data_IF_354779874609
#
_entry.id   IF_354779874609
#
_cell.length_a   1.000
_cell.length_b   1.000
_cell.length_c   1.000
_cell.angle_alpha   90.00
_cell.angle_beta   90.00
_cell.angle_gamma   90.00
#
_symmetry.space_group_name_H-M   'P 1'
#
loop_
_entity.id
_entity.type
_entity.pdbx_description
1 polymer ?
#
# COMPACT_ATOMS: atom_id res chain seq x y z
N UNK A 1 -10.69 58.16 -18.88
CA UNK A 1 -12.28 56.92 -19.38
C UNK A 1 -11.75 55.94 -19.79
N UNK A 2 -10.45 55.22 -19.96
CA UNK A 2 -9.97 54.70 -21.10
C UNK A 2 -9.77 53.19 -20.49
N UNK A 3 -9.31 52.94 -19.31
CA UNK A 3 -8.91 51.69 -18.80
C UNK A 3 -10.25 50.43 -18.78
N UNK A 4 -11.21 50.85 -18.38
CA UNK A 4 -12.36 50.20 -18.21
C UNK A 4 -12.84 49.01 -19.51
N UNK A 5 -12.54 49.90 -20.74
CA UNK A 5 -13.22 49.14 -21.56
C UNK A 5 -12.14 48.17 -21.98
N UNK A 6 -10.77 48.16 -21.91
CA UNK A 6 -9.45 47.02 -22.31
C UNK A 6 -10.19 46.38 -21.08
N UNK A 7 -10.17 45.82 -19.95
CA UNK A 7 -10.44 45.11 -19.08
C UNK A 7 -11.65 44.27 -19.83
N UNK A 8 -12.90 44.48 -19.79
CA UNK A 8 -14.04 43.88 -20.54
C UNK A 8 -13.75 42.70 -21.84
N UNK A 9 -12.88 43.81 -22.22
CA UNK A 9 -12.23 42.97 -23.58
C UNK A 9 -11.20 41.84 -23.26
N UNK A 10 -10.81 41.66 -22.76
CA UNK A 10 -9.77 40.37 -22.44
C UNK A 10 -11.02 39.41 -21.80
N UNK A 11 -11.80 40.20 -20.65
CA UNK A 11 -12.38 38.92 -19.89
C UNK A 11 -13.40 38.33 -21.47
N UNK A 12 -13.54 38.86 -22.33
CA UNK A 12 -14.51 38.56 -23.14
C UNK A 12 -13.65 37.79 -24.31
N UNK A 13 -12.49 37.96 -24.13
CA UNK A 13 -11.79 36.60 -24.85
C UNK A 13 -11.49 35.77 -24.46
N UNK A 14 -11.03 35.62 -23.31
CA UNK A 14 -11.08 34.55 -22.26
C UNK A 14 -12.00 33.48 -22.49
N UNK A 15 -13.27 34.11 -22.28
CA UNK A 15 -14.56 33.47 -22.52
C UNK A 15 -15.05 32.86 -23.24
N UNK A 16 -14.58 33.24 -24.63
CA UNK A 16 -14.66 32.67 -25.89
C UNK A 16 -13.68 31.91 -26.05
N UNK A 17 -12.54 31.55 -25.06
CA UNK A 17 -11.38 30.94 -25.61
C UNK A 17 -11.62 29.59 -24.95
N UNK A 18 -12.33 29.85 -24.08
CA UNK A 18 -12.60 29.00 -23.05
C UNK A 18 -13.80 27.93 -23.20
N UNK A 19 -14.78 28.91 -23.71
CA UNK A 19 -16.08 28.15 -24.60
C UNK A 19 -15.76 27.48 -25.93
N UNK A 20 -14.46 27.75 -26.55
CA UNK A 20 -14.02 27.13 -27.76
C UNK A 20 -13.55 25.84 -27.32
N UNK A 21 -12.59 26.03 -26.02
CA UNK A 21 -11.65 24.32 -25.18
C UNK A 21 -12.96 23.66 -24.95
N UNK A 22 -13.91 23.84 -24.53
CA UNK A 22 -15.02 22.88 -24.28
C UNK A 22 -15.74 22.77 -25.64
N UNK A 23 -15.82 23.42 -26.31
CA UNK A 23 -16.86 22.91 -27.56
C UNK A 23 -15.59 21.74 -28.24
N UNK A 24 -14.14 21.73 -28.31
CA UNK A 24 -13.15 21.07 -29.10
C UNK A 24 -13.46 19.56 -28.10
N UNK A 25 -13.27 19.67 -27.42
CA UNK A 25 -13.00 18.12 -26.33
C UNK A 25 -12.01 18.52 -25.47
N UNK A 26 -10.71 19.44 -25.73
CA UNK A 26 -10.04 19.23 -25.08
C UNK A 26 -10.01 19.53 -23.50
N UNK A 27 -10.79 20.51 -22.90
CA UNK A 27 -11.42 20.45 -22.06
C UNK A 27 -11.44 19.06 -21.04
N UNK A 28 -12.32 18.18 -21.76
CA UNK A 28 -12.75 16.42 -21.64
C UNK A 28 -11.28 15.94 -21.42
N UNK A 29 -10.35 15.53 -21.87
CA UNK A 29 -9.33 15.23 -21.63
C UNK A 29 -8.42 15.83 -20.58
N UNK A 30 -8.38 17.11 -20.10
CA UNK A 30 -7.49 18.24 -19.77
C UNK A 30 -7.89 17.63 -18.21
N UNK A 31 -9.44 17.64 -17.84
CA UNK A 31 -10.30 17.65 -17.01
C UNK A 31 -9.80 15.81 -16.16
N UNK A 32 -9.91 14.82 -17.12
CA UNK A 32 -9.77 13.18 -17.21
C UNK A 32 -8.18 13.36 -16.29
N UNK A 33 -7.20 13.49 -16.96
CA UNK A 33 -5.70 13.94 -16.61
C UNK A 33 -5.45 14.51 -15.25
N UNK A 34 -5.98 15.83 -15.36
CA UNK A 34 -6.09 16.30 -13.86
C UNK A 34 -7.11 15.46 -12.63
N UNK A 35 -8.14 14.99 -12.89
CA UNK A 35 -8.63 14.20 -12.06
C UNK A 35 -7.80 12.73 -11.94
N UNK A 36 -7.28 12.06 -12.99
CA UNK A 36 -6.39 10.91 -12.34
C UNK A 36 -5.25 11.09 -11.73
N UNK A 37 -4.63 12.53 -11.63
CA UNK A 37 -3.67 13.35 -10.83
C UNK A 37 -3.97 13.38 -9.65
N UNK A 38 -5.25 13.78 -9.48
CA UNK A 38 -6.00 14.14 -7.95
C UNK A 38 -6.32 13.21 -6.53
N UNK A 39 -6.80 11.76 -7.65
CA UNK A 39 -7.68 10.43 -7.09
C UNK A 39 -6.72 9.70 -6.71
N UNK A 40 -6.11 9.04 -7.34
CA UNK A 40 -5.35 7.86 -7.57
C UNK A 40 -3.80 7.36 -8.18
N UNK A 41 -2.69 8.29 -7.64
CA UNK A 41 -1.72 8.40 -8.74
C UNK A 41 -1.09 6.77 -8.73
N UNK A 42 -0.97 5.99 -7.81
CA UNK A 42 -0.05 4.39 -7.59
C UNK A 42 -0.76 3.91 -6.65
N UNK A 43 -1.66 2.77 -6.97
CA UNK A 43 -2.43 1.79 -6.24
C UNK A 43 -1.38 0.73 -5.88
N UNK A 44 -1.50 -0.11 -4.41
CA UNK A 44 -1.14 -1.08 -4.53
C UNK A 44 -1.97 -2.83 -4.31
N UNK A 45 -1.49 -3.75 -4.62
CA UNK A 45 -2.50 -5.07 -4.71
C UNK A 45 -1.65 -5.84 -4.48
N UNK A 46 -1.86 -7.14 -3.40
CA UNK A 46 -1.61 -8.87 -3.43
C UNK A 46 -1.95 -9.20 -4.60
N UNK A 47 -1.26 -10.01 -5.65
CA UNK A 47 -1.61 -10.85 -6.31
C UNK A 47 -1.24 -12.14 -6.32
N UNK A 48 -0.29 -12.68 -5.12
CA UNK A 48 -0.65 -14.13 -5.06
C UNK A 48 0.32 -14.25 -4.03
N UNK A 49 0.31 -15.63 -2.95
CA UNK A 49 1.24 -15.95 -2.25
C UNK A 49 2.58 -16.68 -3.33
N UNK A 50 3.56 -16.98 -2.94
CA UNK A 50 5.20 -17.41 -3.18
C UNK A 50 5.79 -17.90 -2.56
N UNK A 51 5.68 -19.47 -2.09
CA UNK A 51 6.94 -20.00 -0.78
C UNK A 51 6.35 -19.21 0.68
N UNK A 52 7.31 -18.81 1.15
CA UNK A 52 7.32 -18.24 2.18
C UNK A 52 7.17 -16.66 1.56
N UNK A 53 7.45 -15.91 0.55
CA UNK A 53 7.10 -14.72 0.36
C UNK A 53 5.63 -14.38 -0.40
N UNK A 54 5.16 -13.32 -0.32
CA UNK A 54 4.41 -12.57 -0.85
C UNK A 54 4.70 -11.59 -2.27
N UNK A 55 3.76 -12.00 -3.48
CA UNK A 55 3.60 -11.00 -4.48
C UNK A 55 2.79 -9.90 -4.30
N UNK A 56 3.42 -8.95 -4.20
CA UNK A 56 2.52 -7.25 -4.46
C UNK A 56 2.97 -6.76 -5.92
N UNK A 57 2.30 -5.93 -6.23
CA UNK A 57 2.21 -5.07 -7.08
C UNK A 57 1.68 -3.55 -7.01
N UNK A 58 2.98 -2.57 -7.09
CA UNK A 58 2.10 -0.94 -7.46
C UNK A 58 1.94 -1.00 -8.50
N UNK A 59 0.44 -0.06 -9.02
CA UNK A 59 0.27 0.26 -10.26
C UNK A 59 0.12 1.73 -10.38
N UNK A 60 0.78 2.69 -11.13
CA UNK A 60 0.79 3.54 -11.21
C UNK A 60 -0.37 4.09 -12.97
N UNK A 61 -1.39 4.71 -12.79
CA UNK A 61 -2.28 4.99 -12.82
C UNK A 61 -2.19 6.52 -13.71
N UNK A 62 -0.98 7.46 -13.35
CA UNK A 62 -0.82 8.77 -13.81
C UNK A 62 0.19 9.01 -14.60
N UNK A 63 -0.23 9.60 -15.27
CA UNK A 63 0.23 10.08 -16.74
C UNK A 63 1.77 10.60 -16.87
N UNK A 64 2.25 10.23 -15.68
CA UNK A 64 3.84 10.32 -15.41
C UNK A 64 4.55 9.69 -14.26
N UNK A 65 5.73 9.57 -14.71
CA UNK A 65 6.63 8.76 -13.74
C UNK A 65 6.73 9.11 -12.31
N UNK A 66 6.50 8.08 -11.50
CA UNK A 66 6.05 8.31 -10.19
C UNK A 66 7.13 7.94 -9.37
N UNK A 67 8.19 8.38 -8.30
CA UNK A 67 9.11 8.07 -7.49
C UNK A 67 8.66 7.56 -6.35
N UNK A 68 8.94 6.23 -5.61
CA UNK A 68 8.45 5.97 -4.13
C UNK A 68 9.72 6.82 -2.88
N UNK A 69 9.12 7.75 -2.99
CA UNK A 69 10.16 8.07 -1.46
C UNK A 69 9.97 6.97 -0.01
N UNK A 70 8.94 6.26 0.23
CA UNK A 70 8.68 5.19 1.15
C UNK A 70 7.67 4.91 1.00
N UNK A 71 8.29 3.72 1.32
CA UNK A 71 7.77 1.84 1.87
C UNK A 71 7.79 1.43 2.71
N UNK A 72 6.70 1.52 4.02
CA UNK A 72 7.12 0.88 5.27
C UNK A 72 5.84 -0.29 5.25
N UNK A 73 6.74 -1.31 5.70
CA UNK A 73 5.49 -2.52 6.03
C UNK A 73 5.67 -2.48 8.12
N UNK A 74 4.10 -2.02 8.53
CA UNK A 74 4.19 -2.19 9.89
C UNK A 74 3.35 -3.25 10.50
N UNK A 75 3.72 -4.09 11.73
CA UNK A 75 3.18 -5.21 12.52
C UNK A 75 2.62 -4.11 13.44
N UNK A 76 1.24 -3.84 13.75
CA UNK A 76 0.70 -3.24 14.55
C UNK A 76 0.88 -4.14 16.18
N UNK A 77 1.20 -2.81 17.42
CA UNK A 77 1.37 -3.66 18.39
C UNK A 77 0.61 -4.21 19.18
N UNK A 78 0.51 -5.07 20.27
CA UNK A 78 -0.37 -5.38 20.90
C UNK A 78 -1.35 -6.21 20.16
N UNK A 79 -0.86 -6.71 18.69
CA UNK A 79 -1.80 -7.78 18.23
C UNK A 79 -1.40 -9.47 18.97
N UNK A 80 -2.11 -9.98 19.30
CA UNK A 80 -1.75 -11.46 19.48
C UNK A 80 -0.76 -12.09 18.21
N UNK A 81 0.46 -12.55 18.45
CA UNK A 81 1.28 -13.58 17.73
C UNK A 81 0.10 -14.95 17.45
N UNK A 82 -0.15 -15.24 16.14
CA UNK A 82 -0.92 -16.63 15.78
C UNK A 82 0.14 -17.59 15.27
N UNK A 83 0.59 -18.01 15.12
CA UNK A 83 1.82 -18.73 14.37
C UNK A 83 1.58 -20.29 14.62
N UNK A 84 2.49 -21.48 13.81
CA UNK A 84 2.16 -22.85 13.85
C UNK A 84 3.36 -23.33 13.25
N UNK A 85 3.78 -24.12 14.10
CA UNK A 85 5.00 -24.94 13.18
C UNK A 85 5.14 -25.51 12.13
N UNK A 86 5.53 -25.93 11.33
CA UNK A 86 5.47 -26.50 9.86
C UNK A 86 5.68 -28.11 10.07
N UNK A 87 7.39 -27.92 10.85
CA UNK A 87 7.56 -29.50 10.88
C UNK A 87 8.23 -29.45 12.53
N UNK A 88 8.44 -31.14 12.82
CA UNK A 88 8.67 -31.09 14.29
C UNK A 88 9.92 -30.32 14.09
N UNK A 89 10.48 -29.69 15.29
CA UNK A 89 11.52 -29.01 15.77
C UNK A 89 11.93 -29.40 17.44
N UNK A 90 13.12 -30.12 17.19
CA UNK A 90 14.19 -31.15 18.35
C UNK A 90 15.28 -29.48 18.80
N UNK A 91 14.87 -29.37 20.14
CA UNK A 91 15.91 -28.24 20.80
C UNK A 91 16.80 -28.82 21.29
N UNK A 92 18.16 -28.14 21.42
CA UNK A 92 19.34 -28.64 22.09
C UNK A 92 18.78 -28.08 23.19
N UNK A 93 19.72 -29.05 24.35
CA UNK A 93 19.28 -28.70 25.82
C UNK A 93 20.74 -28.73 26.62
N UNK A 94 21.18 -27.40 26.74
CA UNK A 94 22.74 -26.95 27.59
C UNK A 94 22.79 -27.91 28.47
N UNK A 95 24.14 -28.10 28.60
CA UNK A 95 24.66 -28.71 30.51
C UNK A 95 23.98 -28.42 31.65
N UNK A 96 23.48 -27.14 31.32
CA UNK A 96 22.30 -25.73 32.35
C UNK A 96 21.33 -26.01 32.29
N UNK A 97 21.13 -26.69 31.37
CA UNK A 97 19.64 -27.82 31.22
C UNK A 97 18.66 -26.18 30.39
N UNK A 98 19.34 -25.17 30.10
CA UNK A 98 18.26 -24.68 29.16
C UNK A 98 18.51 -25.20 27.57
N UNK A 99 17.22 -24.83 27.04
CA UNK A 99 16.46 -25.52 25.79
C UNK A 99 16.90 -24.48 24.55
N UNK A 100 17.32 -24.91 23.35
CA UNK A 100 17.39 -24.08 22.24
C UNK A 100 17.04 -24.26 21.36
N UNK A 101 16.20 -23.72 20.66
CA UNK A 101 15.61 -24.14 18.75
C UNK A 101 16.85 -23.67 18.10
N UNK A 102 16.90 -24.49 16.96
CA UNK A 102 17.37 -24.33 16.01
C UNK A 102 16.81 -22.73 15.84
N UNK A 103 17.75 -21.69 14.90
CA UNK A 103 17.49 -20.91 14.74
C UNK A 103 17.20 -19.32 15.81
N UNK A 104 17.67 -20.38 17.00
CA UNK A 104 17.47 -19.12 18.34
C UNK A 104 15.87 -19.49 18.88
N UNK A 105 15.81 -18.79 20.29
CA UNK A 105 14.58 -18.58 21.31
C UNK A 105 13.96 -17.00 20.52
N UNK A 106 14.42 -16.37 19.77
CA UNK A 106 13.74 -15.60 19.33
C UNK A 106 13.93 -15.66 17.73
N UNK A 107 12.68 -15.15 16.88
CA UNK A 107 12.14 -14.86 15.52
C UNK A 107 11.78 -13.36 15.73
N UNK A 108 11.94 -12.62 14.11
CA UNK A 108 11.43 -11.67 13.71
C UNK A 108 10.67 -11.68 12.41
N UNK A 109 9.88 -10.62 12.42
CA UNK A 109 9.21 -9.97 11.09
C UNK A 109 9.90 -9.77 9.75
N UNK A 110 10.66 -10.40 8.89
CA UNK A 110 11.32 -9.66 7.81
C UNK A 110 10.41 -8.98 7.09
N UNK A 111 9.63 -9.31 6.70
CA UNK A 111 8.65 -7.95 6.45
C UNK A 111 8.47 -6.38 6.81
N UNK A 112 8.36 -6.33 8.17
CA UNK A 112 8.82 -4.93 8.71
C UNK A 112 10.23 -4.37 8.05
N UNK A 113 10.98 -4.94 7.68
CA UNK A 113 11.72 -4.17 7.89
C UNK A 113 12.18 -3.92 6.13
N UNK A 114 11.34 -4.32 5.53
CA UNK A 114 11.22 -4.34 3.37
C UNK A 114 11.09 -2.75 3.47
N UNK A 115 12.73 -2.46 2.91
CA UNK A 115 12.50 -0.91 2.51
C UNK A 115 13.35 -0.58 1.35
N UNK A 116 13.14 -2.51 0.39
CA UNK A 116 14.06 -1.95 -1.13
C UNK A 116 13.32 -1.33 -1.96
N UNK A 117 11.72 -1.12 -1.56
CA UNK A 117 11.34 0.51 -3.31
C UNK A 117 11.57 1.72 -2.50
N UNK A 118 11.85 1.32 -1.71
CA UNK A 118 12.66 3.06 -1.40
C UNK A 118 13.49 3.96 -2.54
N UNK A 119 13.20 5.06 -2.99
CA UNK A 119 13.90 5.61 -4.53
C UNK A 119 13.82 5.56 -5.50
N UNK A 120 12.92 4.09 -5.44
CA UNK A 120 12.88 3.41 -6.79
C UNK A 120 11.60 4.02 -7.76
N UNK A 121 11.52 4.27 -9.35
CA UNK A 121 10.32 4.69 -10.10
C UNK A 121 9.90 3.78 -10.58
N UNK A 122 8.50 4.09 -10.82
CA UNK A 122 7.10 3.41 -11.19
C UNK A 122 6.71 4.32 -12.46
N UNK A 123 7.01 3.95 -14.10
CA UNK A 123 6.76 4.48 -15.31
C UNK A 123 5.32 4.76 -15.02
N UNK A 124 4.94 5.98 -15.83
CA UNK A 124 3.87 5.94 -16.46
C UNK A 124 2.80 5.10 -16.94
N UNK A 125 1.94 4.70 -16.68
CA UNK A 125 1.07 3.80 -16.93
C UNK A 125 1.37 2.42 -17.01
N UNK A 126 2.24 2.34 -16.00
CA UNK A 126 3.27 0.87 -15.75
C UNK A 126 2.59 0.31 -14.27
N UNK A 127 3.15 -1.37 -14.49
CA UNK A 127 3.21 -2.05 -13.28
C UNK A 127 4.28 -2.26 -12.64
N UNK A 128 4.24 -2.51 -11.28
CA UNK A 128 5.86 -2.88 -11.05
C UNK A 128 5.31 -4.23 -9.58
N UNK A 129 5.78 -5.20 -10.20
CA UNK A 129 5.58 -6.13 -9.12
C UNK A 129 7.25 -6.26 -7.98
N UNK A 130 6.65 -6.62 -7.50
CA UNK A 130 7.92 -7.19 -6.20
C UNK A 130 7.38 -8.27 -5.19
N UNK A 131 8.58 -8.63 -4.64
CA UNK A 131 8.49 -9.73 -3.55
C UNK A 131 8.06 -9.06 -2.04
N UNK A 132 7.37 -9.50 -1.45
CA UNK A 132 7.27 -8.74 0.38
C UNK A 132 8.13 -10.49 1.12
N UNK A 133 8.90 -9.71 1.86
CA UNK A 133 9.54 -10.83 3.03
C UNK A 133 8.62 -11.52 3.65
N UNK A 134 8.95 -13.39 4.09
CA UNK A 134 8.16 -13.46 4.65
C UNK A 134 8.02 -12.51 6.10
N UNK A 135 6.64 -13.06 6.78
CA UNK A 135 6.48 -12.76 8.14
C UNK A 135 6.99 -13.42 9.11
N UNK A 136 8.03 -14.30 8.89
CA UNK A 136 8.56 -14.94 10.03
C UNK A 136 9.74 -15.01 9.53
N UNK A 137 10.97 -14.83 10.03
CA UNK A 137 12.44 -14.89 9.83
C UNK A 137 12.87 -16.84 9.67
N UNK A 138 12.31 -17.54 11.01
CA UNK A 138 12.29 -18.83 10.99
C UNK A 138 11.53 -19.58 9.62
N UNK A 139 12.13 -20.80 9.43
CA UNK A 139 11.72 -20.84 8.49
C UNK A 139 10.85 -22.30 8.87
N UNK A 140 10.46 -22.66 10.44
CA UNK A 140 9.62 -23.89 10.74
C UNK A 140 8.78 -23.36 11.17
N UNK A 141 8.93 -21.95 11.32
CA UNK A 141 7.29 -21.06 12.21
C UNK A 141 6.73 -19.91 11.10
N UNK A 142 5.25 -20.35 10.93
CA UNK A 142 4.52 -19.73 9.94
C UNK A 142 3.91 -18.69 11.21
N UNK A 143 3.76 -17.81 10.28
CA UNK A 143 2.32 -16.36 11.12
C UNK A 143 1.44 -17.25 10.32
N UNK A 144 0.29 -17.55 11.07
CA UNK A 144 -1.07 -18.19 10.11
C UNK A 144 -2.05 -16.85 10.22
N UNK A 145 -1.87 -16.12 10.81
CA UNK A 145 -2.69 -14.94 10.89
C UNK A 145 -1.96 -13.70 11.50
N UNK A 146 -2.46 -12.31 10.93
CA UNK A 146 -1.69 -11.31 11.44
C UNK A 146 -2.11 -9.78 10.68
N UNK A 147 -2.19 -9.10 11.07
CA UNK A 147 -3.06 -7.54 10.78
C UNK A 147 -1.65 -6.52 10.55
N UNK A 148 -1.58 -6.17 9.13
CA UNK A 148 -0.14 -5.56 8.84
C UNK A 148 -0.56 -4.35 8.22
N UNK A 149 0.16 -2.98 8.64
CA UNK A 149 -0.38 -1.33 7.85
C UNK A 149 0.58 -1.64 6.98
N UNK A 150 0.56 -1.39 5.59
CA UNK A 150 1.67 -0.86 4.36
C UNK A 150 1.51 0.70 3.92
N UNK A 151 2.38 1.11 4.52
CA UNK A 151 2.25 2.58 4.25
C UNK A 151 3.32 3.37 2.54
N UNK A 152 3.07 3.57 2.08
CA UNK A 152 3.84 4.19 1.12
C UNK A 152 3.09 5.80 0.42
N UNK A 153 4.40 6.77 0.23
CA UNK A 153 4.52 8.09 0.11
C UNK A 153 5.04 8.13 -1.59
N UNK A 154 4.72 8.12 -2.80
CA UNK A 154 5.00 8.64 -4.00
C UNK A 154 4.83 9.62 -4.33
N UNK A 155 5.91 10.73 -4.81
CA UNK A 155 5.53 11.99 -5.75
C UNK A 155 5.76 11.89 -7.46
N UNK A 156 5.80 12.76 -8.46
CA UNK A 156 6.10 12.96 -9.41
C UNK A 156 7.36 13.34 -9.72
N UNK A 157 7.97 12.34 -10.39
CA UNK A 157 9.31 12.54 -10.79
C UNK A 157 9.94 14.11 -11.54
N UNK A 158 8.55 14.47 -12.12
CA UNK A 158 8.99 16.14 -12.79
C UNK A 158 8.72 17.15 -11.84
N UNK A 159 9.59 17.39 -11.59
CA UNK A 159 9.43 18.86 -10.86
C UNK A 159 8.10 19.64 -10.77
N UNK A 160 7.90 20.48 -12.17
CA UNK A 160 6.51 21.30 -11.95
C UNK A 160 5.33 20.60 -11.17
N UNK A 161 5.79 19.21 -11.57
CA UNK A 161 4.13 18.12 -10.91
C UNK A 161 4.13 18.32 -9.92
N UNK A 162 6.08 17.74 -9.21
CA UNK A 162 5.87 17.62 -7.94
C UNK A 162 5.27 19.40 -7.26
N UNK A 163 5.72 20.26 -7.66
CA UNK A 163 5.26 21.20 -7.06
C UNK A 163 3.83 21.65 -6.74
N UNK A 164 2.71 21.24 -8.07
CA UNK A 164 1.48 21.22 -8.10
C UNK A 164 1.06 19.80 -7.23
N UNK A 165 1.59 18.47 -6.98
CA UNK A 165 1.04 17.56 -6.35
C UNK A 165 1.48 17.94 -4.60
N UNK A 166 2.66 18.96 -4.34
CA UNK A 166 2.68 18.96 -3.28
C UNK A 166 2.15 20.61 -2.86
N UNK A 167 1.27 21.47 -3.74
CA UNK A 167 0.52 22.68 -3.52
C UNK A 167 -0.76 21.54 -2.97
N UNK A 168 -1.57 20.86 -3.53
CA UNK A 168 -2.51 20.25 -3.65
C UNK A 168 -2.80 19.05 -2.53
N UNK A 169 -1.56 19.03 -1.59
CA UNK A 169 -1.23 18.14 -0.47
C UNK A 169 -1.49 19.00 0.88
N UNK A 170 -1.04 20.06 0.25
CA UNK A 170 -0.83 21.27 1.45
C UNK A 170 -2.42 21.80 2.00
N UNK A 171 -2.90 21.88 0.34
CA UNK A 171 -4.39 22.70 0.83
C UNK A 171 -5.62 21.37 0.80
N UNK A 172 -5.14 20.28 0.98
CA UNK A 172 -5.43 19.02 1.65
C UNK A 172 -6.69 18.32 0.52
N UNK A 173 -6.48 18.46 -1.07
CA UNK A 173 -7.43 18.42 -1.96
C UNK A 173 -6.78 16.75 -2.49
N UNK A 174 -5.54 16.87 -1.97
CA UNK A 174 -5.00 15.19 -2.09
C UNK A 174 -4.32 14.12 -0.79
N UNK A 175 -4.12 13.37 -0.84
CA UNK A 175 -3.60 12.21 0.51
C UNK A 175 -2.36 12.37 0.64
N UNK A 176 -1.55 13.09 1.66
CA UNK A 176 0.05 13.27 1.64
C UNK A 176 0.29 11.80 1.43
N UNK A 177 0.07 10.64 2.29
CA UNK A 177 0.58 8.78 2.24
C UNK A 177 -0.68 8.09 2.15
N UNK A 178 -0.57 6.98 1.42
CA UNK A 178 -1.72 6.06 1.33
C UNK A 178 -1.32 5.02 2.33
N UNK A 179 -2.13 4.19 3.09
CA UNK A 179 -2.18 3.69 4.17
C UNK A 179 -2.69 2.65 3.93
N UNK A 180 -2.28 1.38 3.99
CA UNK A 180 -3.53 0.33 3.44
C UNK A 180 -3.34 -0.57 4.61
N UNK A 181 -4.78 -1.23 5.61
CA UNK A 181 -4.09 -2.37 6.55
C UNK A 181 -4.76 -3.81 5.74
N UNK A 182 -3.97 -4.44 5.83
CA UNK A 182 -4.32 -6.03 5.29
C UNK A 182 -4.06 -6.83 6.46
N UNK A 183 -5.18 -7.72 6.02
CA UNK A 183 -5.08 -8.99 6.99
C UNK A 183 -4.26 -9.70 6.54
N UNK A 184 -3.15 -10.50 6.83
CA UNK A 184 -2.88 -11.89 6.39
C UNK A 184 -3.66 -12.84 6.49
N UNK A 185 -3.89 -13.87 6.36
CA UNK A 185 -4.01 -15.04 6.88
C UNK A 185 -3.55 -16.50 5.70
N UNK A 186 -2.98 -17.69 6.33
CA UNK A 186 -1.89 -18.08 5.74
C UNK A 186 -1.25 -17.90 4.66
N UNK A 187 -0.43 -16.75 4.78
CA UNK A 187 0.16 -16.13 3.38
C UNK A 187 -0.60 -15.30 2.25
N UNK A 188 -1.43 -15.06 2.48
CA UNK A 188 -3.01 -14.40 1.29
C UNK A 188 -2.79 -13.30 1.88
N UNK A 189 -3.27 -11.49 1.49
CA UNK A 189 -3.67 -10.53 1.75
C UNK A 189 -4.80 -9.72 1.50
N UNK A 190 -5.69 -9.81 2.41
CA UNK A 190 -6.80 -9.11 2.17
C UNK A 190 -6.74 -7.82 2.75
N UNK A 191 -7.18 -6.62 1.62
CA UNK A 191 -7.27 -5.10 2.82
C UNK A 191 -8.70 -5.25 3.85
N UNK A 192 -8.09 -4.57 4.71
CA UNK A 192 -9.22 -4.54 5.59
C UNK A 192 -9.59 -3.58 6.71
N UNK A 193 -10.78 -2.68 6.98
CA UNK A 193 -10.56 -2.16 7.78
C UNK A 193 -11.06 -1.97 8.98
N UNK A 194 -10.83 -2.98 9.66
CA UNK A 194 -10.60 -3.63 11.26
C UNK A 194 -9.09 -2.83 11.87
N UNK A 195 -9.29 -2.74 13.16
CA UNK A 195 -8.58 -2.21 13.47
C UNK A 195 -7.76 -3.06 14.77
N UNK A 196 -8.60 -4.43 15.28
CA UNK A 196 -8.56 -5.91 15.86
C UNK A 196 -7.91 -6.78 15.04
N UNK A 197 -7.22 -7.79 14.83
CA UNK A 197 -6.94 -8.79 14.60
C UNK A 197 -8.08 -9.59 14.37
N UNK A 198 -8.79 -9.73 16.04
CA UNK A 198 -9.91 -10.96 15.62
C UNK A 198 -11.02 -10.25 14.93
N UNK A 199 -11.52 -8.94 15.18
CA UNK A 199 -12.97 -8.91 14.37
C UNK A 199 -12.49 -8.86 12.94
N UNK A 200 -11.01 -8.44 12.19
CA UNK A 200 -10.24 -8.52 10.98
C UNK A 200 -10.80 -9.82 10.54
N UNK A 201 -10.44 -10.88 11.31
CA UNK A 201 -10.32 -12.23 11.37
C UNK A 201 -12.31 -12.79 11.10
N UNK A 202 -12.63 -12.51 12.10
CA UNK A 202 -14.10 -12.83 11.86
C UNK A 202 -14.94 -12.11 10.74
N UNK A 203 -14.51 -11.30 10.43
CA UNK A 203 -15.33 -10.60 8.64
C UNK A 203 -14.45 -11.36 7.76
N UNK A 204 -13.19 -12.14 7.93
CA UNK A 204 -12.67 -12.49 6.82
C UNK A 204 -13.13 -13.85 6.77
N UNK A 205 -13.45 -14.63 8.20
CA UNK A 205 -14.37 -16.06 8.13
C UNK A 205 -15.83 -15.99 7.81
N UNK A 206 -16.47 -14.65 7.93
CA UNK A 206 -17.65 -14.78 7.43
C UNK A 206 -17.95 -15.01 5.92
N UNK A 207 -16.65 -13.68 5.59
CA UNK A 207 -16.85 -13.79 3.91
C UNK A 207 -16.47 -15.44 3.06
N UNK A 208 -15.28 -15.30 4.21
CA UNK A 208 -14.86 -16.80 3.44
C UNK A 208 -14.10 -17.54 4.33
N UNK A 209 -14.89 -18.92 4.66
CA UNK A 209 -14.67 -19.36 5.86
C UNK A 209 -13.67 -20.68 5.55
N UNK A 210 -13.17 -20.87 4.29
CA UNK A 210 -11.92 -21.29 3.95
C UNK A 210 -10.23 -20.74 4.59
N UNK A 211 -10.63 -19.43 4.72
CA UNK A 211 -9.87 -18.36 5.68
C UNK A 211 -9.63 -18.80 7.44
N UNK A 212 -10.67 -19.72 7.36
CA UNK A 212 -10.51 -20.24 9.02
C UNK A 212 -9.71 -21.38 9.36
N UNK A 213 -9.02 -21.77 8.56
CA UNK A 213 -8.20 -23.11 8.53
C UNK A 213 -7.18 -23.01 9.01
N UNK A 214 -7.08 -23.29 10.20
CA UNK A 214 -5.37 -23.40 11.14
C UNK A 214 -5.67 -22.35 12.34
N UNK A 215 -6.54 -21.27 12.09
CA UNK A 215 -6.65 -20.02 12.96
C UNK A 215 -8.41 -20.00 12.99
N UNK A 216 -8.65 -21.30 13.94
CA UNK A 216 -10.06 -20.86 14.67
C UNK A 216 -11.22 -19.99 14.29
N UNK A 217 -11.75 -19.48 13.35
CA UNK A 217 -12.97 -18.51 13.36
C UNK A 217 -13.35 -18.04 15.05
N UNK A 218 -12.85 -16.81 15.22
CA UNK A 218 -13.58 -16.61 16.39
C UNK A 218 -15.14 -16.63 16.82
N UNK A 219 -15.72 -17.15 17.78
CA UNK A 219 -16.86 -17.22 17.86
C UNK A 219 -17.30 -16.05 18.41
N UNK A 220 -18.63 -15.71 18.26
CA UNK A 220 -19.03 -14.91 19.01
C UNK A 220 -19.09 -14.66 20.58
#
# INVERSE_FOLDING_TARGET
MSNLKISRKIKKHAIKVFQFAMALGFVSVAITTAYNFIVEDVSLKFVKPFGRYSIFELENDSPSDQTIESFTVTFPEGQPLVARTTRDVYGNQSDTGKITLPGGNAGWIPTVEFSELNGQIISANKKKTFRLPPASSIDYLKLEAGVFDIKYYTHPNNKILRSIDDGLKWIGLKNTDTKIRYLMVNNYWSPTTSTSLNEALKLACRDDRSLGVGVRCPGD
#
